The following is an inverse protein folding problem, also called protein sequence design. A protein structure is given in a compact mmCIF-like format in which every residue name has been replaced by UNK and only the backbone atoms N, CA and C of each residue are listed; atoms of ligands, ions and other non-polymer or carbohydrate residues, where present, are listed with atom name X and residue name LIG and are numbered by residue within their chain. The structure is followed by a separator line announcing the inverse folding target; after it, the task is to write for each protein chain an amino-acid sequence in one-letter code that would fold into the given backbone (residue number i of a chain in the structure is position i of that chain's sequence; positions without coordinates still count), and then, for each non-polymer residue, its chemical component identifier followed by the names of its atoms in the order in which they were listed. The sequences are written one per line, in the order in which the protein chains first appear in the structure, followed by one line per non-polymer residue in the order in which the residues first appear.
data_IF_965529925081
#
_entry.id   IF_965529925081
#
_cell.length_a   1.000
_cell.length_b   1.000
_cell.length_c   1.000
_cell.angle_alpha   90.00
_cell.angle_beta   90.00
_cell.angle_gamma   90.00
#
_symmetry.space_group_name_H-M   'P 1'
#
loop_
_entity.id
_entity.type
_entity.pdbx_description
1 polymer ?
#
# COMPACT_ATOMS: atom_id res chain seq x y z
N UNK A 1 -5.46 28.44 -1.62
CA UNK A 1 -5.50 27.81 -0.20
C UNK A 1 -4.23 26.29 -0.46
N UNK A 2 -3.73 26.27 0.55
CA UNK A 2 -2.29 25.29 0.67
C UNK A 2 -2.26 24.95 1.79
N UNK A 3 -3.00 24.03 2.24
CA UNK A 3 -2.86 22.70 3.32
C UNK A 3 -2.56 21.56 2.95
N UNK A 4 -1.28 21.91 3.18
CA UNK A 4 -0.34 20.23 3.36
C UNK A 4 -1.61 19.08 3.03
N UNK A 5 -1.97 18.22 1.86
CA UNK A 5 -2.48 17.13 1.93
C UNK A 5 -1.58 16.07 2.35
N UNK A 6 -2.08 16.41 3.63
CA UNK A 6 -1.64 15.43 4.91
C UNK A 6 -2.69 14.01 4.13
N UNK A 7 -2.39 13.10 3.45
CA UNK A 7 -2.76 11.81 3.11
C UNK A 7 -2.91 10.96 4.28
N UNK A 8 -4.32 11.05 4.34
CA UNK A 8 -4.85 10.87 5.87
C UNK A 8 -4.40 9.33 5.67
N UNK A 9 -3.82 8.59 6.85
CA UNK A 9 -3.81 6.77 7.13
C UNK A 9 -4.57 6.28 6.76
N UNK A 10 -5.81 6.00 6.31
CA UNK A 10 -6.69 5.45 5.10
C UNK A 10 -6.20 5.71 3.71
N UNK A 11 -6.10 6.70 3.35
CA UNK A 11 -6.00 6.84 2.40
C UNK A 11 -4.45 6.28 1.47
N UNK A 12 -3.80 6.06 2.21
CA UNK A 12 -1.89 5.17 2.44
C UNK A 12 -2.58 3.78 2.57
N UNK A 13 -3.82 3.43 3.71
CA UNK A 13 -4.25 2.16 3.80
C UNK A 13 -5.13 1.82 2.33
N UNK A 14 -5.43 2.41 1.59
CA UNK A 14 -6.36 2.46 0.65
C UNK A 14 -5.67 1.93 -0.93
N UNK A 15 -4.31 2.85 -0.81
CA UNK A 15 -3.03 2.57 -1.94
C UNK A 15 -2.67 1.22 -1.68
N UNK A 16 -2.44 1.01 -0.29
CA UNK A 16 -1.57 -0.10 -0.18
C UNK A 16 -2.19 -1.92 -0.42
N UNK A 17 -3.41 -1.49 -0.16
CA UNK A 17 -4.82 -2.86 -0.14
C UNK A 17 -4.79 -2.93 -2.05
N UNK A 18 -5.05 -1.39 -3.05
CA UNK A 18 -4.86 -1.41 -4.06
C UNK A 18 -3.81 -2.42 -4.97
N UNK A 19 -2.16 -2.44 -4.40
CA UNK A 19 -1.24 -2.65 -4.96
C UNK A 19 -1.37 -4.14 -3.95
N UNK A 20 -1.77 -4.57 -3.15
CA UNK A 20 -1.76 -6.12 -2.90
C UNK A 20 -2.59 -6.68 -3.07
N UNK A 21 -3.82 -6.42 -3.87
CA UNK A 21 -4.81 -6.88 -4.39
C UNK A 21 -4.38 -7.03 -5.99
N UNK A 22 -3.12 -6.00 -6.67
CA UNK A 22 -3.03 -5.99 -8.30
C UNK A 22 -1.53 -7.17 -8.04
N UNK A 23 -0.78 -6.87 -7.22
CA UNK A 23 0.10 -8.01 -7.17
C UNK A 23 -0.52 -9.25 -6.97
N UNK A 24 -1.23 -9.64 -6.32
CA UNK A 24 -2.32 -11.06 -5.97
C UNK A 24 -2.88 -11.68 -7.71
N UNK A 25 -3.11 -10.50 -8.56
CA UNK A 25 -3.38 -10.67 -9.59
C UNK A 25 -2.67 -10.80 -10.96
N UNK A 26 -1.46 -11.39 -9.92
CA UNK A 26 0.04 -11.02 -11.20
C UNK A 26 0.45 -10.08 -11.45
N UNK A 27 0.01 -9.08 -11.14
CA UNK A 27 0.31 -7.46 -12.50
C UNK A 27 1.93 -7.10 -11.03
N UNK A 28 2.70 -6.47 -12.11
CA UNK A 28 4.08 -6.17 -11.74
C UNK A 28 4.03 -5.50 -9.78
N UNK A 29 4.64 -5.66 -8.74
CA UNK A 29 4.72 -4.68 -7.56
C UNK A 29 4.69 -3.56 -7.66
N UNK A 30 6.12 -3.19 -8.93
CA UNK A 30 7.10 -1.85 -9.44
C UNK A 30 5.77 -1.00 -10.31
N UNK A 31 4.51 -1.59 -11.38
CA UNK A 31 3.56 -1.25 -11.96
C UNK A 31 2.03 -0.97 -11.07
N UNK A 32 2.21 -1.47 -10.22
CA UNK A 32 0.87 -1.59 -8.92
C UNK A 32 1.33 -0.07 -8.19
N UNK A 33 2.60 -0.38 -7.16
CA UNK A 33 3.21 1.19 -6.49
C UNK A 33 2.78 2.59 -7.45
N UNK A 34 3.14 2.48 -9.15
CA UNK A 34 3.62 3.91 -9.79
C UNK A 34 2.50 3.93 -9.75
N UNK A 35 1.52 2.99 -10.43
CA UNK A 35 -0.46 3.57 -10.33
C UNK A 35 -1.02 4.00 -9.09
N UNK A 36 -0.51 3.25 -7.94
CA UNK A 36 -1.21 3.72 -6.57
C UNK A 36 -0.51 5.31 -6.44
N UNK A 37 -0.18 5.87 -7.02
CA UNK A 37 1.10 6.95 -7.08
C UNK A 37 1.44 7.22 -5.43
N UNK A 38 1.92 6.07 -4.94
CA UNK A 38 2.34 5.94 -3.23
C UNK A 38 4.12 6.79 -3.62
N UNK A 39 4.26 7.46 -2.24
CA UNK A 39 5.84 8.24 -2.11
C UNK A 39 6.91 7.37 -2.62
N UNK A 40 8.25 8.03 -3.39
CA UNK A 40 9.12 6.88 -2.96
C UNK A 40 9.73 6.13 -1.85
N UNK A 41 9.58 6.43 -0.71
CA UNK A 41 10.01 5.74 0.71
C UNK A 41 9.13 4.64 0.63
N UNK A 42 7.64 4.98 0.37
CA UNK A 42 6.74 3.99 0.48
C UNK A 42 6.75 2.79 -0.57
N UNK A 43 7.33 3.44 -1.91
CA UNK A 43 7.45 2.15 -3.05
C UNK A 43 8.83 1.21 -2.57
N UNK A 44 9.89 1.69 -1.68
CA UNK A 44 10.89 0.59 -1.87
C UNK A 44 10.53 -0.23 -0.58
N UNK A 45 9.82 0.60 0.16
CA UNK A 45 9.09 -0.26 1.54
C UNK A 45 8.30 -1.59 0.81
N UNK A 46 7.47 -1.02 0.01
CA UNK A 46 6.65 -2.02 -0.51
C UNK A 46 7.66 -3.23 -1.84
N UNK A 47 8.54 -2.68 -2.32
CA UNK A 47 9.45 -3.70 -3.09
C UNK A 47 10.25 -4.50 -1.92
N UNK A 48 10.21 -4.19 -0.80
CA UNK A 48 10.90 -4.91 0.13
C UNK A 48 10.24 -6.28 0.84
N UNK A 49 8.51 -6.06 0.84
CA UNK A 49 7.68 -6.67 0.91
C UNK A 49 7.19 -6.57 2.28
N UNK A 50 8.19 -5.38 2.86
CA UNK A 50 7.82 -5.00 4.80
C UNK A 50 6.45 -4.67 4.71
N UNK A 51 6.19 -3.67 3.83
CA UNK A 51 4.02 -3.20 4.46
C UNK A 51 3.48 -3.98 4.51
N UNK A 52 3.55 -5.15 3.05
CA UNK A 52 2.81 -6.06 2.88
C UNK A 52 3.01 -7.16 4.02
N UNK A 53 3.80 -7.45 4.60
CA UNK A 53 3.80 -8.57 5.96
C UNK A 53 3.20 -7.76 6.79
N UNK A 54 3.16 -6.93 7.35
CA UNK A 54 2.95 -5.77 8.43
C UNK A 54 0.89 -5.48 8.07
N UNK A 55 0.89 -5.12 6.99
CA UNK A 55 -0.83 -5.22 6.59
C UNK A 55 -1.32 -6.48 6.76
N UNK A 56 -0.38 -7.58 6.41
CA UNK A 56 -1.84 -8.64 6.12
C UNK A 56 -1.27 -9.31 7.98
N UNK A 57 -0.11 -8.94 8.73
CA UNK A 57 -0.31 -9.15 10.39
C UNK A 57 -1.72 -8.41 10.61
N UNK A 58 -1.80 -7.47 10.64
CA UNK A 58 -2.95 -6.61 10.96
C UNK A 58 -4.18 -6.82 10.21
N UNK A 59 -4.67 -7.70 9.23
CA UNK A 59 -5.75 -7.90 8.93
C UNK A 59 -5.85 -8.95 9.37
N UNK A 60 -5.00 -10.49 9.73
CA UNK A 60 -5.26 -11.32 10.78
C UNK A 60 -5.62 -11.06 11.94
N UNK A 61 -4.83 -10.14 12.58
CA UNK A 61 -5.32 -9.80 13.89
C UNK A 61 -6.44 -8.91 14.24
N UNK A 62 -7.23 -8.37 13.11
CA UNK A 62 -8.24 -7.85 13.40
C UNK A 62 -9.31 -8.47 12.43
N UNK A 63 -9.34 -10.11 12.19
CA UNK A 63 -9.95 -10.89 11.60
C UNK A 63 -10.47 -10.63 10.30
N UNK A 64 -10.46 -9.81 9.53
CA UNK A 64 -10.93 -9.28 8.32
C UNK A 64 -10.33 -9.97 6.97
N UNK A 65 -10.48 -11.16 7.04
CA UNK A 65 -9.91 -12.33 5.63
C UNK A 65 -11.54 -12.31 4.83
#
# INVERSE_FOLDING_TARGET
MRRGQKTSAEQVVLKLRQIEVQTAQSESLVLACKEAEISEQLRDECLRQEIFYYLKGAQIVIGLW
#
